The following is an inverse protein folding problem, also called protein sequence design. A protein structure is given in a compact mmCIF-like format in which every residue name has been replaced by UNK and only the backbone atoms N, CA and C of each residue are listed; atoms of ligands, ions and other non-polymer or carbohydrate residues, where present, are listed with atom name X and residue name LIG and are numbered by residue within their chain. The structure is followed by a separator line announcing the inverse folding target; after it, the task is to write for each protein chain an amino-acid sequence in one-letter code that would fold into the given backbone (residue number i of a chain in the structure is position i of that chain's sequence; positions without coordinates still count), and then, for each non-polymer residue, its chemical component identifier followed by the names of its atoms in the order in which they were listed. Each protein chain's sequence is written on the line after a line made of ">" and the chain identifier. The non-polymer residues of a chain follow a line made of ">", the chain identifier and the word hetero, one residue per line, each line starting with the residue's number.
data_IF_025253186664
#
_entry.id   IF_025253186664
#
_cell.length_a   1.000
_cell.length_b   1.000
_cell.length_c   1.000
_cell.angle_alpha   90.00
_cell.angle_beta   90.00
_cell.angle_gamma   90.00
#
_symmetry.space_group_name_H-M   'P 1'
#
loop_
_entity.id
_entity.type
_entity.pdbx_description
1 polymer ?
#
# COMPACT_ATOMS: atom_id res chain seq x y z
N UNK A 1 28.33 -20.27 -3.68
CA UNK A 1 27.27 -20.53 -2.84
C UNK A 1 27.22 -20.06 -2.36
N UNK A 2 25.73 -19.00 -2.69
CA UNK A 2 25.10 -18.21 -1.02
C UNK A 2 24.68 -19.05 -0.55
N UNK A 3 25.52 -18.86 0.76
CA UNK A 3 24.99 -20.07 1.60
C UNK A 3 23.66 -19.63 2.45
N UNK A 4 22.72 -19.60 1.83
CA UNK A 4 21.12 -19.16 1.82
C UNK A 4 20.33 -19.97 1.76
N UNK A 5 19.67 -20.43 3.09
CA UNK A 5 18.49 -21.04 2.98
C UNK A 5 17.68 -20.88 2.52
N UNK A 6 16.61 -21.54 1.52
CA UNK A 6 15.02 -21.43 1.15
C UNK A 6 14.07 -21.36 2.78
N UNK A 7 13.00 -20.50 3.33
CA UNK A 7 12.41 -21.26 4.02
C UNK A 7 10.97 -21.31 3.26
N UNK A 8 10.89 -22.97 3.21
CA UNK A 8 9.75 -23.41 2.18
C UNK A 8 8.09 -23.35 2.73
N UNK A 9 8.42 -23.12 4.27
CA UNK A 9 6.95 -22.50 4.85
C UNK A 9 6.41 -21.49 4.50
N UNK A 10 7.28 -20.74 4.20
CA UNK A 10 7.02 -19.07 2.85
C UNK A 10 6.79 -19.06 2.14
N UNK A 11 7.23 -19.76 1.12
CA UNK A 11 7.70 -20.30 0.31
C UNK A 11 6.39 -20.65 -0.72
N UNK A 12 5.74 -19.86 -1.74
CA UNK A 12 4.22 -19.93 -2.23
C UNK A 12 4.95 -20.19 -3.87
N UNK A 13 4.62 -21.13 -4.65
CA UNK A 13 4.91 -21.18 -6.12
C UNK A 13 3.16 -20.62 -6.88
N UNK A 14 3.41 -19.25 -7.70
CA UNK A 14 1.63 -18.86 -7.81
C UNK A 14 2.01 -18.97 -9.52
N UNK A 15 1.22 -20.08 -10.13
CA UNK A 15 0.91 -20.47 -11.49
C UNK A 15 -0.17 -20.01 -12.18
N UNK A 16 -0.15 -19.77 -13.35
CA UNK A 16 -1.11 -19.34 -14.73
C UNK A 16 -2.65 -20.42 -14.10
N UNK A 17 -3.84 -20.05 -14.28
CA UNK A 17 -5.03 -20.64 -14.58
C UNK A 17 -4.89 -21.55 -15.32
N UNK A 18 -4.44 -21.11 -16.51
CA UNK A 18 -4.30 -22.22 -17.69
C UNK A 18 -2.98 -23.03 -17.88
N UNK A 19 -1.92 -23.41 -16.65
CA UNK A 19 -0.91 -23.93 -16.55
C UNK A 19 -1.59 -25.66 -16.35
N UNK A 20 -0.94 -26.22 -17.05
CA UNK A 20 -1.50 -27.66 -17.55
C UNK A 20 -0.96 -28.56 -15.10
N UNK A 21 -1.74 -29.15 -15.20
CA UNK A 21 -1.43 -29.59 -13.32
C UNK A 21 -0.04 -30.72 -13.90
N UNK A 22 0.35 -31.10 -15.09
CA UNK A 22 1.34 -31.71 -14.78
C UNK A 22 2.86 -30.79 -14.34
N UNK A 23 2.62 -29.83 -15.29
CA UNK A 23 3.58 -28.65 -14.65
C UNK A 23 4.01 -28.23 -13.33
N UNK A 24 2.36 -28.20 -13.02
CA UNK A 24 2.62 -27.83 -11.32
C UNK A 24 2.85 -29.09 -10.29
N UNK A 25 2.77 -30.10 -10.99
CA UNK A 25 2.44 -31.24 -10.16
C UNK A 25 4.54 -31.97 -10.11
N UNK A 26 5.03 -31.33 -11.54
CA UNK A 26 6.81 -31.74 -11.86
C UNK A 26 7.39 -30.27 -11.05
N UNK A 27 6.98 -29.74 -10.76
CA UNK A 27 7.55 -28.19 -10.33
C UNK A 27 7.65 -28.53 -8.72
N UNK A 28 6.28 -28.96 -8.37
CA UNK A 28 6.18 -29.17 -6.71
C UNK A 28 7.47 -30.57 -6.08
N UNK A 29 7.57 -31.79 -6.89
CA UNK A 29 7.55 -32.97 -7.06
C UNK A 29 9.89 -32.59 -6.67
N UNK A 30 10.06 -31.59 -7.42
CA UNK A 30 11.23 -30.92 -7.68
C UNK A 30 11.30 -30.15 -6.20
N UNK A 31 10.53 -29.09 -5.85
CA UNK A 31 10.67 -27.99 -5.06
C UNK A 31 10.52 -28.25 -3.85
N UNK A 32 9.30 -29.13 -3.74
CA UNK A 32 8.37 -29.36 -2.40
C UNK A 32 7.85 -27.94 -2.10
N UNK A 33 7.50 -27.05 -3.02
CA UNK A 33 7.14 -25.62 -2.70
C UNK A 33 5.38 -25.87 -3.08
N UNK A 34 5.17 -25.33 -2.38
CA UNK A 34 2.97 -25.38 -2.50
C UNK A 34 2.39 -24.13 -2.93
N UNK A 35 1.53 -24.86 -3.44
CA UNK A 35 0.57 -23.92 -4.53
C UNK A 35 -0.14 -22.71 -4.09
N UNK A 36 -0.24 -21.57 -4.07
CA UNK A 36 -0.12 -20.18 -3.42
C UNK A 36 -1.85 -19.89 -4.82
N UNK A 37 -2.53 -18.92 -3.56
CA UNK A 37 -3.94 -18.98 -4.05
C UNK A 37 -3.96 -17.03 -4.79
N UNK A 38 -4.97 -17.06 -5.53
CA UNK A 38 -4.80 -15.76 -6.12
C UNK A 38 -6.02 -14.93 -6.00
N UNK A 39 -6.40 -14.17 -6.16
CA UNK A 39 -5.87 -12.58 -5.74
C UNK A 39 -4.67 -12.84 -4.71
N UNK A 40 -3.57 -12.51 -4.11
CA UNK A 40 -2.59 -12.22 -3.06
C UNK A 40 -1.88 -10.75 -3.02
N UNK A 41 -1.16 -10.74 -2.23
CA UNK A 41 -0.78 -9.22 -1.84
C UNK A 41 0.75 -9.34 -1.81
N UNK A 42 1.21 -9.10 -2.63
CA UNK A 42 2.97 -8.70 -2.48
C UNK A 42 3.73 -7.43 -2.32
N UNK A 43 4.01 -7.05 -0.90
CA UNK A 43 4.87 -5.86 -0.87
C UNK A 43 3.48 -4.87 -0.82
N UNK A 44 2.53 -5.08 -0.49
CA UNK A 44 1.19 -3.91 0.05
C UNK A 44 0.46 -3.72 -1.51
N UNK A 45 1.19 -4.86 -2.56
CA UNK A 45 0.72 -4.57 -4.27
C UNK A 45 -0.39 -6.04 -4.42
N UNK A 46 -1.85 -5.43 -4.58
CA UNK A 46 -2.18 -6.87 -5.04
C UNK A 46 -2.02 -7.40 -6.60
N UNK A 47 -1.37 -9.04 -6.33
CA UNK A 47 -1.23 -9.75 -7.76
C UNK A 47 -2.33 -10.80 -7.92
N UNK A 48 -2.57 -10.76 -8.95
CA UNK A 48 -3.80 -11.57 -9.99
C UNK A 48 -3.94 -11.67 -11.20
N UNK A 49 -4.91 -12.55 -11.83
CA UNK A 49 -4.78 -13.14 -12.86
C UNK A 49 -6.30 -12.14 -13.70
N UNK A 50 -5.88 -12.21 -15.26
CA UNK A 50 -6.97 -11.57 -15.62
C UNK A 50 -7.02 -9.98 -16.02
N UNK A 51 -7.94 -9.31 -15.77
CA UNK A 51 -8.21 -7.97 -16.46
C UNK A 51 -8.50 -7.12 -15.05
N UNK A 52 -7.45 -6.07 -14.68
CA UNK A 52 -7.71 -5.24 -13.33
C UNK A 52 -9.13 -4.77 -13.23
N UNK A 53 -9.41 -5.26 -11.87
CA UNK A 53 -10.94 -4.46 -11.39
C UNK A 53 -10.64 -3.83 -10.51
N UNK A 54 -11.35 -2.76 -9.81
CA UNK A 54 -11.77 -1.82 -9.07
C UNK A 54 -11.13 -2.36 -7.61
N UNK A 55 -11.98 -3.69 -7.62
CA UNK A 55 -11.89 -3.64 -6.34
C UNK A 55 -10.78 -4.52 -5.48
N UNK A 56 -9.72 -4.83 -6.58
CA UNK A 56 -8.43 -5.34 -5.78
C UNK A 56 -7.69 -3.87 -5.31
N UNK A 57 -8.16 -3.09 -5.92
CA UNK A 57 -7.28 -1.68 -5.12
C UNK A 57 -7.93 -0.98 -4.24
N UNK A 58 -9.50 -1.57 -3.92
CA UNK A 58 -9.63 -0.87 -2.52
C UNK A 58 -8.89 -0.57 -1.42
N UNK A 59 -8.26 -1.75 -0.94
CA UNK A 59 -7.51 -2.08 -0.02
C UNK A 59 -6.66 -0.39 0.03
N UNK A 60 -5.73 -0.79 -1.09
CA UNK A 60 -4.34 0.29 -1.66
C UNK A 60 -5.12 1.68 -0.80
N UNK A 61 -6.62 1.51 -2.18
CA UNK A 61 -6.85 3.02 -2.17
C UNK A 61 -7.78 3.48 -0.80
N UNK A 62 -7.62 2.65 0.12
CA UNK A 62 -8.22 3.10 1.55
C UNK A 62 -6.31 3.32 2.57
N UNK A 63 -5.99 2.70 2.14
CA UNK A 63 -4.17 2.75 2.68
C UNK A 63 -3.68 4.28 2.65
N UNK A 64 -4.36 4.73 1.23
CA UNK A 64 -3.49 5.94 0.84
C UNK A 64 -4.25 6.76 1.51
N UNK A 65 -5.61 6.55 1.53
CA UNK A 65 -6.45 7.95 1.71
C UNK A 65 -6.10 7.73 3.86
N UNK A 66 -6.37 6.95 3.75
CA UNK A 66 -5.67 7.17 5.61
C UNK A 66 -4.44 7.70 5.97
N UNK A 67 -3.47 8.02 5.10
CA UNK A 67 -2.11 8.76 5.15
C UNK A 67 -2.60 9.82 4.32
N UNK A 68 -3.12 10.41 3.32
CA UNK A 68 -3.62 11.30 3.08
C UNK A 68 -4.78 12.08 4.00
N UNK A 69 -5.72 11.63 4.87
CA UNK A 69 -6.14 12.28 6.25
C UNK A 69 -5.14 12.51 7.28
N UNK A 70 -4.15 11.28 7.13
CA UNK A 70 -2.94 12.21 8.63
C UNK A 70 -2.41 13.36 8.32
N UNK A 71 -1.82 13.17 6.49
CA UNK A 71 -0.98 14.35 6.26
C UNK A 71 -2.01 15.72 6.61
N UNK A 72 -3.04 15.68 6.18
CA UNK A 72 -3.95 16.74 5.76
C UNK A 72 -4.26 17.43 7.52
N UNK A 73 -4.12 16.46 8.45
CA UNK A 73 -4.45 16.77 10.02
C UNK A 73 -2.78 16.78 10.24
N UNK A 74 -1.85 16.35 9.96
CA UNK A 74 -0.95 16.82 10.70
C UNK A 74 0.01 18.71 10.11
N UNK A 75 -0.61 19.06 8.63
CA UNK A 75 0.02 20.49 7.96
C UNK A 75 -1.34 21.39 8.42
N UNK A 76 -2.45 20.73 9.28
CA UNK A 76 -3.06 22.04 9.41
C UNK A 76 -3.14 22.13 11.16
N UNK A 77 -2.62 21.01 11.90
CA UNK A 77 -2.13 21.41 13.23
C UNK A 77 -1.28 21.78 13.61
N UNK A 78 -0.26 22.24 12.79
CA UNK A 78 1.33 22.70 12.98
C UNK A 78 1.24 24.29 12.68
N UNK A 79 0.57 25.01 11.62
CA UNK A 79 0.23 26.70 12.10
C UNK A 79 -0.76 26.73 13.27
N UNK A 80 -1.90 26.03 13.71
CA UNK A 80 -2.30 25.84 14.81
C UNK A 80 -1.94 25.90 16.38
N UNK A 81 -0.50 25.33 16.21
CA UNK A 81 0.37 25.32 17.04
C UNK A 81 0.85 26.54 17.50
N UNK A 82 1.72 27.02 16.18
CA UNK A 82 2.73 28.11 16.10
C UNK A 82 1.84 29.26 16.21
N UNK A 83 0.54 29.32 15.92
CA UNK A 83 -0.51 30.52 16.40
C UNK A 83 -0.23 30.72 17.89
N UNK A 84 -0.63 29.49 18.21
CA UNK A 84 -1.28 30.05 19.76
C UNK A 84 0.17 29.96 20.70
N UNK A 85 1.47 30.03 20.42
CA UNK A 85 2.85 30.46 20.38
C UNK A 85 2.76 31.70 20.49
N UNK A 86 2.56 32.01 19.39
CA UNK A 86 3.18 33.92 19.24
C UNK A 86 1.89 34.78 19.26
N UNK A 87 0.30 34.18 19.37
CA UNK A 87 -0.78 35.46 19.38
C UNK A 87 -0.57 36.29 17.85
N UNK A 88 -0.66 36.08 17.07
CA UNK A 88 -0.19 36.80 15.80
C UNK A 88 -1.45 37.62 15.94
N UNK A 89 -1.38 38.66 14.75
CA UNK A 89 -2.71 39.42 14.51
C UNK A 89 -3.59 38.50 13.37
N UNK A 90 -4.98 39.18 13.98
CA UNK A 90 -5.83 38.43 12.67
C UNK A 90 -5.71 38.40 11.40
N UNK A 91 -5.06 39.15 10.72
CA UNK A 91 -4.65 39.85 9.21
C UNK A 91 -3.64 38.48 8.69
N UNK A 92 -2.44 38.14 9.42
CA UNK A 92 -1.66 36.63 9.24
C UNK A 92 -2.39 35.33 9.49
N UNK A 93 -3.39 35.27 10.54
CA UNK A 93 -4.17 34.37 10.76
C UNK A 93 -4.89 34.01 9.41
N UNK A 94 -5.39 34.76 8.70
CA UNK A 94 -6.48 35.22 7.47
C UNK A 94 -5.61 34.94 6.18
N UNK A 95 -4.39 35.27 6.38
CA UNK A 95 -3.32 34.54 5.33
C UNK A 95 -3.06 33.49 5.28
N UNK A 96 -2.83 32.82 6.47
CA UNK A 96 -2.28 31.32 6.76
C UNK A 96 -3.30 30.41 6.18
N UNK A 97 -5.02 30.87 6.78
CA UNK A 97 -5.92 30.10 5.93
C UNK A 97 -6.04 29.93 4.54
N UNK A 98 -5.74 31.17 4.00
CA UNK A 98 -6.10 30.79 2.15
C UNK A 98 -4.69 30.51 1.84
N UNK A 99 -3.48 30.35 2.38
CA UNK A 99 -2.11 29.29 1.83
C UNK A 99 -2.58 27.60 2.10
N UNK A 100 -3.55 27.68 3.21
CA UNK A 100 -3.53 26.51 3.44
C UNK A 100 -4.93 25.85 3.16
N UNK A 101 -6.25 26.95 2.46
CA UNK A 101 -7.56 26.29 1.67
C UNK A 101 -6.49 26.14 0.25
N UNK A 102 -5.48 26.86 -0.44
CA UNK A 102 -5.07 26.28 -1.60
C UNK A 102 -4.45 25.44 -1.42
N UNK A 103 -3.43 24.39 -0.68
CA UNK A 103 -2.46 22.87 -0.87
C UNK A 103 -3.52 22.26 -0.51
N UNK A 104 -4.81 22.10 0.63
CA UNK A 104 -5.85 21.33 0.62
C UNK A 104 -7.02 20.81 -0.10
N UNK A 105 -7.19 22.22 -0.86
CA UNK A 105 -8.70 21.85 -2.46
C UNK A 105 -7.63 21.51 -3.51
#
# INVERSE_FOLDING_TARGET
>A
MSGHMINLVKSLLYLHEKTPIRVYNHIKKITGIIQGLFPFVYLGCPVFYGRKNKNHFEELIKKVMKRYTLITHVLQSIPIYMLLAMNPPASMINQLHKILQIFLG
#
